data_IF_476987187677
#
_entry.id   IF_476987187677
#
_cell.length_a   1.000
_cell.length_b   1.000
_cell.length_c   1.000
_cell.angle_alpha   90.00
_cell.angle_beta   90.00
_cell.angle_gamma   90.00
#
_symmetry.space_group_name_H-M   'P 1'
#
loop_
_entity.id
_entity.type
_entity.pdbx_description
1 polymer ?
#
# COMPACT_ATOMS: atom_id res chain seq x y z
N UNK A 1 -19.68 -1.81 -17.05
CA UNK A 1 -18.29 -1.13 -17.08
C UNK A 1 -18.27 0.23 -16.43
N UNK A 2 -18.19 0.27 -15.41
CA UNK A 2 -18.13 1.91 -15.09
C UNK A 2 -16.92 2.66 -15.52
N UNK A 3 -16.69 4.15 -16.35
CA UNK A 3 -16.27 4.39 -16.92
C UNK A 3 -14.97 4.69 -16.55
N UNK A 4 -13.30 4.65 -17.33
CA UNK A 4 -12.42 4.66 -16.67
C UNK A 4 -12.22 6.27 -16.21
N UNK A 5 -11.52 6.51 -15.35
CA UNK A 5 -11.55 7.78 -14.29
C UNK A 5 -11.15 8.89 -15.71
N UNK A 6 -11.86 9.75 -15.94
CA UNK A 6 -11.66 10.80 -17.05
C UNK A 6 -10.71 11.49 -16.82
N UNK A 7 -9.29 11.34 -16.97
CA UNK A 7 -8.14 11.94 -17.27
C UNK A 7 -7.16 11.64 -17.73
N UNK A 8 -6.67 12.60 -18.55
CA UNK A 8 -5.98 12.55 -19.74
C UNK A 8 -4.54 12.37 -19.12
N UNK A 9 -4.20 11.92 -18.10
CA UNK A 9 -2.60 11.51 -17.85
C UNK A 9 -1.79 10.20 -18.77
N UNK A 10 -1.33 11.23 -19.20
CA UNK A 10 -0.38 10.17 -19.74
C UNK A 10 0.43 9.16 -19.02
N UNK A 11 0.97 7.87 -19.74
CA UNK A 11 1.83 6.71 -19.35
C UNK A 11 1.21 6.35 -18.05
N UNK A 12 -0.43 5.83 -18.02
CA UNK A 12 -0.59 4.64 -17.00
C UNK A 12 -0.75 3.81 -17.55
N UNK A 13 -0.44 2.58 -16.65
CA UNK A 13 -0.39 1.00 -17.43
C UNK A 13 -1.95 0.56 -15.88
N UNK A 14 -3.17 0.62 -16.96
CA UNK A 14 -4.40 -0.47 -16.05
C UNK A 14 -4.61 -1.36 -16.94
N UNK A 15 -4.43 -2.39 -15.71
CA UNK A 15 -5.11 -3.85 -15.95
C UNK A 15 -5.92 -4.49 -15.48
N UNK A 16 -7.08 -4.70 -15.63
CA UNK A 16 -8.40 -5.41 -14.98
C UNK A 16 -8.47 -4.34 -13.41
N UNK A 17 -8.81 -3.48 -13.47
CA UNK A 17 -8.95 -2.65 -11.98
C UNK A 17 -10.25 -2.26 -12.42
N UNK A 18 -10.63 -2.62 -10.94
CA UNK A 18 -12.58 -2.20 -10.60
C UNK A 18 -12.40 -0.50 -9.79
N UNK A 19 -13.02 0.22 -10.81
CA UNK A 19 -13.05 1.67 -10.10
C UNK A 19 -14.33 2.27 -9.85
N UNK A 20 -13.97 2.92 -8.59
CA UNK A 20 -15.45 3.30 -8.61
C UNK A 20 -15.79 4.66 -9.01
N UNK A 21 -16.65 6.00 -8.65
CA UNK A 21 -16.88 6.96 -8.94
C UNK A 21 -15.89 7.94 -8.53
N UNK A 22 -15.65 8.83 -9.55
CA UNK A 22 -14.57 9.91 -9.18
C UNK A 22 -13.42 10.18 -8.42
N UNK A 23 -12.61 8.46 -9.40
CA UNK A 23 -11.43 7.80 -8.94
C UNK A 23 -10.55 8.76 -10.13
N UNK A 24 -9.39 9.60 -9.25
CA UNK A 24 -8.32 10.38 -9.55
C UNK A 24 -7.18 9.63 -10.12
N UNK A 25 -6.29 9.09 -11.07
CA UNK A 25 -4.82 7.93 -11.21
C UNK A 25 -3.87 9.23 -11.58
N UNK A 26 -2.99 9.89 -11.32
CA UNK A 26 -2.52 10.22 -12.36
C UNK A 26 -1.17 9.39 -12.72
N UNK A 27 -0.15 10.04 -13.55
CA UNK A 27 0.53 9.69 -14.60
C UNK A 27 1.55 8.63 -13.85
N UNK A 28 2.67 7.72 -14.64
CA UNK A 28 3.10 6.60 -14.39
C UNK A 28 2.66 5.67 -13.05
N UNK A 29 1.37 5.33 -13.63
CA UNK A 29 1.22 4.09 -12.25
C UNK A 29 0.93 3.22 -12.95
N UNK A 30 0.79 2.01 -12.03
CA UNK A 30 1.29 0.50 -12.35
C UNK A 30 0.05 -0.05 -11.64
N UNK A 31 -1.39 -0.32 -12.36
CA UNK A 31 -2.43 -0.69 -11.55
C UNK A 31 -2.89 -1.94 -12.12
N UNK A 32 -2.94 -3.22 -11.05
CA UNK A 32 -3.88 -4.39 -11.99
C UNK A 32 -4.49 -5.33 -10.79
N UNK A 33 -5.29 -5.99 -11.46
CA UNK A 33 -6.14 -6.69 -10.73
C UNK A 33 -6.93 -6.18 -9.53
N UNK A 34 -6.87 -4.78 -9.65
CA UNK A 34 -7.29 -4.57 -8.07
C UNK A 34 -8.58 -3.53 -7.92
N UNK A 35 -9.16 -2.81 -6.78
CA UNK A 35 -10.33 -2.58 -6.57
C UNK A 35 -9.98 -1.16 -6.16
N UNK A 36 -10.58 0.14 -6.73
CA UNK A 36 -10.48 1.49 -5.58
C UNK A 36 -11.87 1.78 -5.83
N UNK A 37 -12.14 2.46 -4.50
CA UNK A 37 -13.27 2.57 -3.90
C UNK A 37 -13.51 4.13 -4.79
N UNK A 38 -14.89 4.96 -4.28
CA UNK A 38 -15.08 6.28 -4.67
C UNK A 38 -14.72 7.27 -4.31
N UNK A 39 -14.07 7.86 -5.43
CA UNK A 39 -13.32 9.89 -4.55
C UNK A 39 -11.95 9.08 -4.41
N UNK A 40 -11.30 8.25 -4.61
CA UNK A 40 -10.04 7.80 -3.91
C UNK A 40 -9.03 8.55 -5.16
N UNK A 41 -7.21 9.25 -4.78
CA UNK A 41 -6.67 9.68 -5.23
C UNK A 41 -5.80 9.05 -5.35
N UNK A 42 -4.88 8.76 -6.79
CA UNK A 42 -3.62 7.40 -6.88
C UNK A 42 -2.64 8.53 -7.29
N UNK A 43 -1.79 8.98 -6.48
CA UNK A 43 -0.58 9.64 -7.06
C UNK A 43 0.29 9.02 -8.05
N UNK A 44 1.38 9.82 -8.79
CA UNK A 44 2.37 9.71 -9.32
C UNK A 44 3.31 8.34 -9.04
N UNK A 45 3.12 7.25 -10.05
CA UNK A 45 4.48 6.20 -9.71
C UNK A 45 3.67 5.50 -8.65
N UNK A 46 2.84 5.02 -8.40
CA UNK A 46 2.34 4.26 -7.47
C UNK A 46 2.00 2.78 -8.53
N UNK A 47 2.90 1.86 -7.66
CA UNK A 47 1.76 0.80 -7.96
C UNK A 47 1.04 0.17 -6.89
N UNK A 48 0.02 -0.96 -7.42
CA UNK A 48 -1.26 -1.70 -6.79
C UNK A 48 -1.30 -3.11 -7.31
N UNK A 49 -1.44 -3.87 -6.72
CA UNK A 49 -0.99 -5.12 -7.34
C UNK A 49 -2.35 -5.74 -7.25
N UNK A 50 -2.33 -7.20 -8.04
CA UNK A 50 -3.58 -8.09 -8.07
C UNK A 50 -3.99 -8.51 -6.66
N UNK A 51 -5.18 -8.45 -6.28
CA UNK A 51 -5.50 -8.63 -5.15
C UNK A 51 -6.00 -7.58 -4.11
N UNK A 52 -5.30 -6.83 -4.33
CA UNK A 52 -5.44 -5.15 -3.60
C UNK A 52 -6.61 -4.61 -3.68
N UNK A 53 -7.34 -4.22 -2.21
CA UNK A 53 -8.57 -3.84 -2.12
C UNK A 53 -8.61 -2.12 -1.44
N UNK A 54 -8.98 -0.99 -2.17
CA UNK A 54 -8.91 0.15 -1.47
C UNK A 54 -9.87 0.92 -1.41
N UNK A 55 -10.23 1.19 -0.48
CA UNK A 55 -11.99 2.25 -0.05
C UNK A 55 -11.94 3.14 -0.67
N UNK A 56 -12.83 3.77 -0.29
CA UNK A 56 -13.17 4.86 -0.74
C UNK A 56 -12.79 6.31 0.07
N UNK A 57 -12.52 7.63 -0.72
CA UNK A 57 -12.15 8.66 -0.18
C UNK A 57 -10.46 8.65 0.73
N UNK A 58 -9.49 7.98 -0.56
CA UNK A 58 -8.37 7.18 0.23
C UNK A 58 -7.71 8.30 -0.77
N UNK A 59 -6.02 8.81 -0.42
CA UNK A 59 -5.05 9.23 -1.11
C UNK A 59 -4.15 8.43 -0.84
N UNK A 60 -3.69 8.12 -1.66
CA UNK A 60 -2.32 7.21 -2.15
C UNK A 60 -1.54 8.06 -2.82
N UNK A 61 -0.21 8.35 -1.81
CA UNK A 61 0.68 9.06 -2.24
C UNK A 61 1.83 8.71 -3.17
N UNK A 62 2.50 9.41 -3.85
CA UNK A 62 3.06 9.40 -5.09
C UNK A 62 4.76 7.85 -4.50
N UNK A 63 5.10 6.99 -5.30
CA UNK A 63 5.88 5.86 -4.79
C UNK A 63 4.94 4.72 -4.15
N UNK A 64 4.16 5.34 -3.24
CA UNK A 64 3.24 3.94 -2.58
C UNK A 64 3.65 2.41 -3.47
N UNK A 65 3.94 1.17 -2.81
CA UNK A 65 3.65 0.46 -3.13
C UNK A 65 2.22 -0.44 -2.21
N UNK A 66 1.65 -1.16 -3.29
CA UNK A 66 0.50 -2.03 -2.35
C UNK A 66 0.75 -3.08 -2.60
N UNK A 67 0.88 -4.36 -2.19
CA UNK A 67 0.86 -5.88 -2.79
C UNK A 67 -0.07 -6.49 -2.74
N UNK A 68 -0.54 -7.57 -3.03
CA UNK A 68 -1.51 -8.43 -3.08
C UNK A 68 -1.66 -8.58 -1.23
N UNK A 69 -2.95 -8.78 -1.09
CA UNK A 69 -3.65 -8.96 0.03
C UNK A 69 -3.15 -7.83 1.07
N UNK A 70 -3.51 -6.86 0.59
CA UNK A 70 -3.24 -5.74 1.09
C UNK A 70 -4.54 -5.19 1.11
N UNK A 71 -6.08 -4.98 2.13
CA UNK A 71 -7.06 -4.19 2.39
C UNK A 71 -7.15 -3.08 3.31
N UNK A 72 -7.61 -1.73 2.30
CA UNK A 72 -7.39 -0.27 2.84
C UNK A 72 -8.99 0.00 2.65
N UNK A 73 -9.29 0.63 4.08
CA UNK A 73 -10.57 0.90 4.54
C UNK A 73 -10.76 2.53 3.82
N UNK A 74 -11.80 3.15 3.93
CA UNK A 74 -12.08 4.38 3.27
C UNK A 74 -11.59 5.21 4.07
N UNK A 75 -11.48 6.38 3.55
CA UNK A 75 -10.47 7.68 4.39
C UNK A 75 -8.76 7.38 4.48
N UNK A 76 -8.69 6.74 4.28
CA UNK A 76 -6.97 5.90 4.31
C UNK A 76 -6.54 7.33 3.63
N UNK A 77 -5.69 7.49 4.25
CA UNK A 77 -3.86 8.52 3.92
C UNK A 77 -2.58 7.54 3.70
N UNK A 78 -2.33 7.03 2.87
CA UNK A 78 -1.16 6.68 2.81
C UNK A 78 0.26 7.55 2.00
N UNK A 79 1.19 7.57 2.85
CA UNK A 79 2.27 8.29 2.91
C UNK A 79 3.01 8.42 1.35
N UNK A 80 3.54 9.19 0.87
CA UNK A 80 4.87 8.92 0.04
C UNK A 80 5.63 7.92 0.33
N UNK A 81 5.88 7.16 -0.67
CA UNK A 81 7.16 5.58 -0.77
C UNK A 81 6.64 5.12 0.29
N UNK A 82 5.69 5.07 0.92
CA UNK A 82 5.23 3.73 1.89
C UNK A 82 4.92 2.51 1.40
N UNK A 83 5.53 1.78 2.12
CA UNK A 83 5.43 0.03 1.26
C UNK A 83 4.72 -1.21 2.06
N UNK A 84 4.02 -1.89 1.78
CA UNK A 84 3.70 -2.80 2.16
C UNK A 84 4.38 -4.34 1.63
N UNK A 85 4.52 -5.15 2.68
CA UNK A 85 5.10 -6.66 2.52
C UNK A 85 4.02 -7.61 2.36
N UNK A 86 4.17 -8.50 1.94
CA UNK A 86 3.16 -9.82 1.83
C UNK A 86 3.70 -10.75 2.36
N UNK A 87 5.08 -11.19 1.89
CA UNK A 87 5.57 -12.08 2.23
C UNK A 87 7.17 -11.64 3.48
N UNK A 88 6.95 -12.27 4.54
CA UNK A 88 7.89 -12.78 5.44
C UNK A 88 9.19 -13.01 5.67
N UNK A 89 9.05 -13.62 4.69
CA UNK A 89 10.28 -14.62 4.32
C UNK A 89 10.74 -15.38 3.13
N UNK A 90 11.15 -13.99 2.06
CA UNK A 90 11.14 -13.96 0.83
C UNK A 90 12.66 -14.38 -0.09
N UNK A 91 12.38 -15.71 -0.72
CA UNK A 91 13.24 -16.20 -1.07
C UNK A 91 13.51 -16.17 -2.63
N UNK A 92 14.14 -15.65 -3.40
CA UNK A 92 14.59 -16.03 -4.92
C UNK A 92 14.45 -17.34 -5.53
N UNK A 93 14.46 -18.69 -4.63
CA UNK A 93 14.71 -19.71 -5.22
C UNK A 93 14.33 -20.66 -4.33
N UNK A 94 13.77 -21.83 -5.05
CA UNK A 94 13.01 -23.05 -4.09
C UNK A 94 14.61 -23.79 -3.57
N UNK A 95 13.99 -25.12 -2.58
CA UNK A 95 15.27 -25.63 -2.09
C UNK A 95 15.78 -26.47 -3.41
N UNK A 96 15.75 -26.54 -4.75
CA UNK A 96 16.06 -27.26 -5.57
C UNK A 96 16.69 -26.03 -6.65
N UNK A 97 17.23 -24.79 -6.21
CA UNK A 97 17.22 -23.78 -6.93
C UNK A 97 16.82 -22.94 -8.29
N UNK A 98 15.73 -23.52 -8.23
CA UNK A 98 14.72 -22.60 -9.16
C UNK A 98 14.12 -21.58 -8.81
N UNK A 99 13.53 -20.45 -9.86
CA UNK A 99 13.09 -19.42 -9.38
C UNK A 99 12.00 -19.25 -8.56
N UNK A 100 11.45 -19.04 -6.80
CA UNK A 100 10.32 -19.49 -6.70
C UNK A 100 9.16 -18.89 -7.49
N UNK A 101 7.88 -19.03 -7.74
CA UNK A 101 6.63 -18.66 -8.65
C UNK A 101 5.60 -18.35 -7.67
N UNK A 102 4.09 -18.10 -7.43
CA UNK A 102 3.28 -17.66 -6.91
C UNK A 102 2.79 -19.04 -6.05
N UNK A 103 3.34 -20.10 -6.29
CA UNK A 103 2.92 -21.58 -5.81
C UNK A 103 3.49 -21.84 -4.24
N UNK A 104 4.63 -21.54 -4.48
CA UNK A 104 5.96 -21.20 -3.59
C UNK A 104 6.35 -20.77 -1.77
N UNK A 105 5.10 -19.63 -1.84
CA UNK A 105 4.95 -19.08 -0.60
C UNK A 105 3.42 -18.74 -0.28
N UNK A 106 2.89 -17.94 1.10
CA UNK A 106 1.76 -18.32 1.71
C UNK A 106 1.36 -16.91 1.37
N UNK A 107 0.19 -16.56 1.24
CA UNK A 107 0.01 -14.81 0.64
C UNK A 107 -0.83 -14.32 2.51
N UNK A 108 0.52 -13.21 2.64
CA UNK A 108 -0.18 -12.87 4.29
C UNK A 108 -1.34 -11.70 4.26
N UNK A 109 -2.72 -11.25 4.22
CA UNK A 109 -3.43 -10.20 4.54
C UNK A 109 -2.52 -9.46 5.25
N UNK A 110 -2.83 -7.91 4.63
CA UNK A 110 -2.67 -6.78 5.66
C UNK A 110 -3.97 -5.71 5.82
N UNK A 111 -4.00 -5.67 6.55
CA UNK A 111 -5.70 -4.34 6.92
C UNK A 111 -5.06 -3.16 7.49
N UNK A 112 -5.94 -2.29 6.98
CA UNK A 112 -5.63 -1.37 7.11
C UNK A 112 -6.92 -0.35 7.40
N UNK A 113 -7.53 -0.19 8.69
CA UNK A 113 -8.95 0.11 8.90
C UNK A 113 -9.14 1.59 8.42
N UNK A 114 -10.75 1.94 8.49
CA UNK A 114 -10.58 3.41 8.37
C UNK A 114 -10.31 4.53 8.81
N UNK A 115 -9.63 5.67 8.23
CA UNK A 115 -9.55 7.20 8.67
C UNK A 115 -8.04 7.09 9.40
N UNK A 116 -7.18 5.26 9.36
CA UNK A 116 -5.89 5.89 9.47
C UNK A 116 -5.03 6.38 8.36
N UNK A 117 -4.02 6.64 9.08
CA UNK A 117 -2.88 7.22 8.27
C UNK A 117 -1.43 6.75 8.22
N UNK A 118 -0.90 6.50 7.34
CA UNK A 118 -0.05 5.65 6.86
C UNK A 118 1.20 7.26 6.67
N UNK A 119 2.19 7.24 7.39
CA UNK A 119 3.28 8.33 7.10
C UNK A 119 4.44 7.73 6.12
N UNK A 120 4.73 8.76 5.52
CA UNK A 120 5.66 8.68 3.63
C UNK A 120 7.01 7.69 4.61
N UNK A 121 7.68 7.07 3.53
CA UNK A 121 8.36 5.92 3.96
C UNK A 121 8.26 4.62 4.74
N UNK A 122 6.94 4.68 5.35
CA UNK A 122 6.42 3.34 6.14
C UNK A 122 6.91 2.47 5.71
N UNK A 123 7.09 1.23 6.41
CA UNK A 123 6.82 0.19 5.76
C UNK A 123 6.25 -1.41 6.91
N UNK A 124 4.93 -1.55 6.32
CA UNK A 124 4.18 -2.25 6.66
C UNK A 124 4.12 -4.03 6.38
N UNK A 125 4.42 -4.77 7.48
CA UNK A 125 4.73 -6.14 7.23
C UNK A 125 3.38 -6.54 7.32
N UNK A 126 3.82 -7.97 6.44
CA UNK A 126 2.72 -8.71 6.16
C UNK A 126 2.33 -9.37 7.40
N UNK A 127 0.46 -9.40 7.71
CA UNK A 127 -0.07 -9.79 8.81
C UNK A 127 -0.50 -9.00 9.85
N UNK A 128 0.05 -7.71 9.18
CA UNK A 128 -0.43 -6.41 10.35
C UNK A 128 -1.87 -6.22 10.41
N UNK A 129 -2.58 -5.20 11.37
CA UNK A 129 -3.80 -4.80 11.31
C UNK A 129 -3.46 -3.16 12.04
N UNK A 130 -3.62 -2.45 11.21
CA UNK A 130 -3.62 -0.93 11.67
C UNK A 130 -5.17 -0.54 11.84
N UNK A 131 -5.43 -0.33 13.01
CA UNK A 131 -6.43 0.22 13.62
C UNK A 131 -7.31 1.27 12.87
N UNK A 132 -8.25 1.76 12.70
CA UNK A 132 -8.92 2.64 12.81
C UNK A 132 -8.54 4.04 13.59
N UNK A 133 -8.71 5.14 12.80
CA UNK A 133 -7.99 6.77 12.56
C UNK A 133 -6.63 6.18 13.37
N UNK A 134 -5.62 4.81 13.35
CA UNK A 134 -4.81 5.05 13.65
C UNK A 134 -3.51 5.95 12.99
N UNK A 135 -2.27 6.28 13.69
CA UNK A 135 -1.01 7.09 12.46
C UNK A 135 -0.31 6.35 12.71
N UNK A 136 0.66 5.99 11.65
CA UNK A 136 2.13 5.59 11.89
C UNK A 136 3.05 6.98 11.57
N UNK A 137 4.05 6.88 12.09
CA UNK A 137 4.72 8.02 11.60
C UNK A 137 5.35 7.66 10.31
N UNK A 138 6.40 9.00 9.85
CA UNK A 138 6.70 8.80 8.29
C UNK A 138 8.30 7.69 9.16
N UNK A 139 8.67 7.00 8.19
CA UNK A 139 9.46 5.93 8.04
C UNK A 139 9.32 4.97 9.17
N UNK A 140 8.60 4.59 9.86
CA UNK A 140 8.74 3.72 10.71
C UNK A 140 8.10 1.94 10.05
N UNK A 141 8.74 1.67 10.86
CA UNK A 141 8.56 -0.34 10.13
C UNK A 141 7.19 -0.95 11.35
N UNK A 142 6.69 -0.98 10.84
CA UNK A 142 5.25 -1.62 11.50
C UNK A 142 5.48 -2.82 11.47
N UNK A 143 5.77 -3.95 12.64
CA UNK A 143 5.71 -5.09 12.67
C UNK A 143 5.01 -6.14 13.37
N UNK A 144 3.61 -5.66 14.17
CA UNK A 144 2.77 -5.70 15.02
C UNK A 144 1.52 -4.86 14.77
N UNK A 145 0.25 -5.39 14.73
CA UNK A 145 -0.87 -4.41 15.24
C UNK A 145 -0.86 -3.13 15.80
N UNK A 146 -1.53 -2.03 15.56
CA UNK A 146 -1.68 -0.84 15.78
C UNK A 146 -3.11 -0.39 16.07
N UNK A 147 -3.73 -0.31 17.71
CA UNK A 147 -4.70 -0.24 18.14
C UNK A 147 -5.43 0.85 17.31
N UNK A 148 -7.21 1.03 17.14
CA UNK A 148 -7.40 2.01 16.90
C UNK A 148 -7.20 3.35 17.53
N UNK A 149 -6.91 4.67 16.84
CA UNK A 149 -6.27 5.74 17.67
C UNK A 149 -5.01 5.79 17.77
N UNK A 150 -4.49 5.12 18.02
CA UNK A 150 -2.91 5.05 18.17
C UNK A 150 -1.76 5.49 17.26
N UNK A 151 -1.42 6.08 18.12
CA UNK A 151 0.03 7.00 17.40
C UNK A 151 1.19 5.70 17.62
N UNK A 152 1.95 5.57 16.53
CA UNK A 152 2.82 4.52 16.31
C UNK A 152 4.53 5.40 15.62
N UNK A 153 5.27 5.26 15.88
CA UNK A 153 6.32 5.79 15.29
C UNK A 153 8.01 5.24 15.33
N UNK A 154 8.87 5.60 14.15
CA UNK A 154 10.12 5.03 14.37
C UNK A 154 11.00 6.07 15.14
N UNK A 155 12.33 5.66 15.72
CA UNK A 155 13.09 6.12 16.16
C UNK A 155 13.28 7.50 15.74
N UNK A 156 13.42 8.80 16.40
CA UNK A 156 13.87 9.96 15.37
C UNK A 156 15.91 9.64 15.14
N UNK A 157 16.17 10.55 14.56
CA UNK A 157 17.49 10.42 14.21
C UNK A 157 18.16 11.21 15.28
N UNK A 158 19.84 10.39 15.54
CA UNK A 158 20.40 11.23 16.53
C UNK A 158 22.10 11.22 15.79
N UNK A 159 22.42 12.56 16.38
CA UNK A 159 24.02 12.57 16.08
C UNK A 159 24.75 11.24 16.05
N UNK A 160 25.69 10.65 15.45
CA UNK A 160 26.38 9.54 15.45
C UNK A 160 27.64 10.79 16.34
N UNK A 161 28.25 9.62 17.17
CA UNK A 161 29.20 9.91 17.96
C UNK A 161 30.72 9.99 16.71
N UNK A 162 31.35 11.33 17.15
CA UNK A 162 32.56 11.03 15.57
C UNK A 162 33.35 10.32 16.27
N UNK A 163 33.90 9.60 15.31
CA UNK A 163 35.27 7.71 15.38
C UNK A 163 36.29 8.58 16.07
#
# INVERSE_FOLDING_TARGET
MPPEPANDAPYRLINDVSFGEGVLVQSFTNLYGCAIGDGTRVGPFVEIQRGARIGARCKIQSHAFVCDGVRIGDGVFVGHGAIFVNDKRPRATAGDGALQTEGDWELIETWVEDGASIGSGAVILGGVRIGRDAMVGAGAVVTRDVGAGETVAGGAAVPLRPS
#
